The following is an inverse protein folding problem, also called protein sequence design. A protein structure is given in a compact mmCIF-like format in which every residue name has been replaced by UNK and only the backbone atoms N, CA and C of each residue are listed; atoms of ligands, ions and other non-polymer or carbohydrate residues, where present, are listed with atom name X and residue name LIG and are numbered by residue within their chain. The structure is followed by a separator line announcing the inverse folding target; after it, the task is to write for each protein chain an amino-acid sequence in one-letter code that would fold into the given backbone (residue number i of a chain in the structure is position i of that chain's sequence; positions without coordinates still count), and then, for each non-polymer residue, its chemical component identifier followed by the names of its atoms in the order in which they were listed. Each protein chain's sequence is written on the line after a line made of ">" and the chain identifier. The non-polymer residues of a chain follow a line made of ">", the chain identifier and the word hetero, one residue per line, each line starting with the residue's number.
data_IF_945983988930
#
_entry.id   IF_945983988930
#
_cell.length_a   1.000
_cell.length_b   1.000
_cell.length_c   1.000
_cell.angle_alpha   90.00
_cell.angle_beta   90.00
_cell.angle_gamma   90.00
#
_symmetry.space_group_name_H-M   'P 1'
#
loop_
_entity.id
_entity.type
_entity.pdbx_description
1 polymer ?
#
# COMPACT_ATOMS: atom_id res chain seq x y z
N UNK A 1 -8.37 -13.26 44.92
CA UNK A 1 -9.16 -12.47 44.01
C UNK A 1 -8.02 -12.16 42.66
N UNK A 2 -7.29 -13.03 42.01
CA UNK A 2 -6.37 -12.62 40.91
C UNK A 2 -6.89 -11.96 39.74
N UNK A 3 -6.50 -10.78 39.53
CA UNK A 3 -6.95 -10.25 38.08
C UNK A 3 -5.87 -9.95 37.34
N UNK A 4 -6.62 -11.04 36.05
CA UNK A 4 -5.55 -11.33 35.30
C UNK A 4 -5.26 -9.99 34.14
N UNK A 5 -4.47 -8.75 33.77
CA UNK A 5 -4.63 -7.78 33.26
C UNK A 5 -4.42 -8.44 32.04
N UNK A 6 -5.22 -8.80 31.02
CA UNK A 6 -4.76 -9.40 29.58
C UNK A 6 -4.66 -7.92 28.46
N UNK A 7 -3.33 -7.33 28.75
CA UNK A 7 -2.36 -6.57 27.57
C UNK A 7 -3.02 -6.98 26.15
N UNK A 8 -4.08 -6.42 25.91
CA UNK A 8 -4.42 -6.24 24.38
C UNK A 8 -3.11 -5.30 23.68
N UNK A 9 -1.96 -5.81 23.10
CA UNK A 9 -1.04 -5.47 22.14
C UNK A 9 -1.93 -5.43 20.83
N UNK A 10 -2.46 -4.39 20.96
CA UNK A 10 -3.60 -3.97 19.43
C UNK A 10 -2.10 -3.31 18.66
N UNK A 11 -1.38 -4.03 17.87
CA UNK A 11 -0.44 -3.56 16.83
C UNK A 11 -0.77 -1.85 16.26
N UNK A 12 -0.57 -1.15 16.87
CA UNK A 12 -0.96 0.62 15.93
C UNK A 12 -0.83 0.74 14.94
N UNK A 13 -1.24 0.13 13.84
CA UNK A 13 -0.98 0.64 12.30
C UNK A 13 -1.16 2.26 12.08
N UNK A 14 0.46 2.33 12.01
CA UNK A 14 0.78 3.84 12.06
C UNK A 14 0.26 4.24 10.23
N UNK A 15 0.07 5.60 9.94
CA UNK A 15 0.08 6.15 8.96
C UNK A 15 1.46 7.36 8.88
N UNK A 16 2.39 7.23 7.71
CA UNK A 16 3.20 8.05 8.14
C UNK A 16 3.27 9.63 8.12
N UNK A 17 4.02 10.06 8.79
CA UNK A 17 3.67 11.45 9.65
C UNK A 17 3.73 12.35 8.02
N UNK A 18 4.20 12.22 7.20
CA UNK A 18 4.22 13.01 5.93
C UNK A 18 2.61 13.28 5.24
N UNK A 19 1.85 12.39 5.39
CA UNK A 19 0.93 11.94 5.08
C UNK A 19 -0.06 11.63 6.10
N UNK A 20 -0.14 12.15 7.29
CA UNK A 20 -1.19 12.12 8.45
C UNK A 20 -2.34 12.71 8.67
N UNK A 21 -1.65 14.05 8.16
CA UNK A 21 -2.99 15.22 8.04
C UNK A 21 -3.52 16.01 9.30
N UNK A 22 -3.93 16.76 9.35
CA UNK A 22 -4.60 17.45 10.98
C UNK A 22 -5.71 17.20 11.04
N UNK A 23 -6.96 16.71 9.67
CA UNK A 23 -8.18 15.77 10.50
C UNK A 23 -7.95 14.40 10.81
N UNK A 24 -8.53 14.27 12.19
CA UNK A 24 -8.80 12.89 12.21
C UNK A 24 -9.08 12.18 10.89
N UNK A 25 -9.82 12.57 9.97
CA UNK A 25 -10.29 11.43 8.76
C UNK A 25 -10.11 12.42 7.67
N UNK A 26 -9.26 12.79 6.75
CA UNK A 26 -8.88 13.02 5.92
C UNK A 26 -10.14 12.33 4.48
N UNK A 27 -10.89 13.07 3.57
CA UNK A 27 -11.46 12.57 2.73
C UNK A 27 -10.74 10.96 2.02
N UNK A 28 -11.21 10.26 1.60
CA UNK A 28 -10.61 8.99 0.93
C UNK A 28 -11.10 8.38 0.16
N UNK A 29 -12.56 8.77 -0.59
CA UNK A 29 -13.47 8.58 -1.22
C UNK A 29 -13.56 9.48 -2.41
N UNK A 30 -12.79 9.25 -3.31
CA UNK A 30 -12.86 9.75 -4.10
C UNK A 30 -14.62 9.87 -5.41
N UNK A 31 -14.90 8.75 -5.00
CA UNK A 31 -16.34 8.37 -6.21
C UNK A 31 -17.07 9.73 -5.39
N UNK A 32 -17.03 9.66 -4.47
CA UNK A 32 -17.82 10.52 -3.41
C UNK A 32 -17.98 12.28 -3.80
N UNK A 33 -16.43 12.25 -4.21
CA UNK A 33 -15.55 13.51 -4.11
C UNK A 33 -16.15 14.09 -5.87
N UNK A 34 -16.17 12.97 -6.72
CA UNK A 34 -16.58 13.33 -7.54
C UNK A 34 -17.64 13.17 -8.24
N UNK A 35 -18.79 12.77 -7.42
CA UNK A 35 -20.01 12.85 -7.46
C UNK A 35 -20.93 14.39 -7.08
N UNK A 36 -19.94 15.06 -6.38
CA UNK A 36 -20.51 16.35 -5.66
C UNK A 36 -19.16 17.26 -5.02
N UNK A 37 -18.13 17.67 -5.89
CA UNK A 37 -16.96 17.87 -6.10
C UNK A 37 -17.40 19.55 -4.91
N UNK A 38 -18.09 20.40 -5.91
CA UNK A 38 -18.09 21.63 -4.69
C UNK A 38 -18.51 21.33 -3.33
N UNK A 39 -18.83 20.34 -2.54
CA UNK A 39 -18.85 20.21 -1.39
C UNK A 39 -17.86 19.63 -0.43
N UNK A 40 -16.95 19.49 -1.35
CA UNK A 40 -15.37 18.90 -0.85
C UNK A 40 -14.38 20.28 -1.35
N UNK A 41 -14.63 21.46 -1.87
CA UNK A 41 -13.56 22.34 -2.27
C UNK A 41 -13.10 22.71 -0.72
N UNK A 42 -12.18 22.80 -0.46
CA UNK A 42 -11.18 23.64 0.57
C UNK A 42 -10.98 22.00 1.94
N UNK A 43 -11.80 21.04 1.83
CA UNK A 43 -11.45 19.85 2.91
C UNK A 43 -9.95 18.81 2.59
N UNK A 44 -9.27 19.17 3.65
CA UNK A 44 -8.40 17.64 3.67
C UNK A 44 -8.63 16.28 2.88
N UNK A 45 -7.77 15.89 1.91
CA UNK A 45 -7.83 15.00 1.39
C UNK A 45 -6.67 13.93 1.31
N UNK A 46 -6.87 12.77 1.41
CA UNK A 46 -5.49 11.41 1.43
C UNK A 46 -6.19 10.78 0.04
N UNK A 47 -5.91 10.51 -1.15
CA UNK A 47 -5.83 9.71 -2.07
C UNK A 47 -4.54 9.56 -2.18
N UNK A 48 -4.58 7.57 -2.86
CA UNK A 48 -3.13 7.30 -3.43
C UNK A 48 -3.04 6.51 -4.69
N UNK A 49 -2.62 6.02 -5.11
CA UNK A 49 -2.19 5.12 -6.14
C UNK A 49 -1.36 5.55 -7.04
N UNK A 50 -1.19 4.72 -8.31
CA UNK A 50 -0.33 4.48 -9.58
C UNK A 50 -0.20 5.92 -10.02
N UNK A 51 1.38 6.77 -9.75
CA UNK A 51 1.56 7.48 -10.87
C UNK A 51 1.46 7.24 -12.38
N UNK A 52 0.64 7.93 -12.87
CA UNK A 52 0.55 7.40 -14.67
C UNK A 52 1.13 8.67 -15.47
N UNK A 53 1.20 10.09 -14.75
CA UNK A 53 1.99 10.73 -15.60
C UNK A 53 2.35 12.10 -14.73
N UNK A 54 3.79 12.38 -15.14
CA UNK A 54 4.36 13.73 -14.14
C UNK A 54 4.29 14.59 -15.09
N UNK A 55 4.28 15.97 -14.71
CA UNK A 55 4.34 17.32 -15.49
C UNK A 55 5.00 18.48 -14.88
N UNK A 56 6.06 18.70 -14.83
CA UNK A 56 7.04 19.69 -14.16
C UNK A 56 7.03 21.23 -15.13
N UNK A 57 6.39 21.79 -14.19
CA UNK A 57 6.17 23.40 -15.23
C UNK A 57 6.36 24.81 -14.05
N UNK A 58 6.95 25.66 -14.30
CA UNK A 58 7.41 26.97 -13.54
C UNK A 58 8.02 26.64 -11.84
N UNK A 59 8.98 25.10 -11.45
CA UNK A 59 9.25 24.77 -10.25
C UNK A 59 7.97 23.96 -9.73
N UNK A 60 6.86 23.86 -9.75
CA UNK A 60 5.55 22.96 -9.61
C UNK A 60 5.60 21.79 -10.58
N UNK A 61 5.78 20.63 -9.79
CA UNK A 61 4.73 19.19 -10.10
C UNK A 61 3.43 18.67 -10.11
N UNK A 62 3.36 18.25 -11.16
CA UNK A 62 1.41 18.01 -11.15
C UNK A 62 2.04 16.30 -11.50
N UNK A 63 1.36 16.05 -10.52
CA UNK A 63 1.33 14.05 -10.62
C UNK A 63 -0.38 13.69 -11.05
N UNK A 64 -0.32 13.40 -12.19
CA UNK A 64 -1.71 12.73 -12.72
C UNK A 64 -1.54 11.13 -11.66
N UNK A 65 -2.46 10.98 -11.42
CA UNK A 65 -2.30 9.44 -10.51
C UNK A 65 -3.93 9.06 -10.91
N UNK A 66 -3.75 7.47 -10.75
CA UNK A 66 -4.48 6.46 -11.19
C UNK A 66 -5.28 5.84 -9.43
N UNK A 67 -5.88 6.41 -8.59
CA UNK A 67 -6.20 6.40 -7.41
C UNK A 67 -7.00 4.56 -6.90
N UNK A 68 -6.82 4.61 -5.89
CA UNK A 68 -6.59 2.76 -5.47
C UNK A 68 -7.53 3.63 -4.07
N UNK A 69 -8.06 2.13 -3.45
CA UNK A 69 -8.41 2.46 -2.13
C UNK A 69 -7.18 2.42 -1.29
N UNK A 70 -7.39 2.92 -0.56
CA UNK A 70 -6.29 2.63 0.42
C UNK A 70 -6.56 1.63 1.58
N UNK A 71 -4.95 0.86 2.11
CA UNK A 71 -5.35 0.11 3.84
C UNK A 71 -5.26 0.98 4.82
N UNK A 72 -4.94 0.64 6.05
CA UNK A 72 -5.41 1.34 7.16
C UNK A 72 -3.94 2.13 7.63
N UNK A 73 -3.02 1.73 6.85
CA UNK A 73 -1.48 2.52 6.79
C UNK A 73 -1.31 3.65 5.29
N UNK A 74 -2.46 3.69 4.94
CA UNK A 74 -2.81 5.01 3.95
C UNK A 74 -2.05 4.10 2.62
N UNK A 75 -1.57 2.84 2.77
CA UNK A 75 -0.77 2.34 1.10
C UNK A 75 -2.20 1.96 0.38
N UNK A 76 -1.73 2.42 -1.07
CA UNK A 76 -2.68 1.96 -2.10
C UNK A 76 -2.65 0.87 -2.40
N UNK A 77 -4.06 -0.06 -2.20
CA UNK A 77 -4.50 -1.55 -2.54
C UNK A 77 -3.62 -2.16 -3.52
N UNK A 78 -2.83 -3.03 -3.55
CA UNK A 78 -2.06 -3.61 -4.66
C UNK A 78 -3.34 -4.70 -5.59
N UNK A 79 -3.21 -4.58 -6.66
CA UNK A 79 -4.52 -5.22 -7.55
C UNK A 79 -5.63 -4.58 -7.32
N UNK A 80 -6.15 -3.86 -6.68
CA UNK A 80 -7.54 -2.85 -6.71
C UNK A 80 -7.66 -2.09 -8.07
N UNK A 81 -8.64 -2.39 -8.88
CA UNK A 81 -9.18 -1.58 -9.43
C UNK A 81 -8.98 -0.06 -9.52
N UNK A 82 -8.60 0.79 -10.49
CA UNK A 82 -8.56 2.66 -10.09
C UNK A 82 -9.41 2.91 -9.72
N UNK A 83 -10.19 3.75 -8.73
CA UNK A 83 -11.75 4.41 -8.73
C UNK A 83 -11.65 5.47 -9.51
N UNK A 84 -10.74 5.79 -9.72
CA UNK A 84 -10.64 7.03 -10.81
C UNK A 84 -9.50 7.83 -10.56
N UNK A 85 -8.97 9.19 -11.30
CA UNK A 85 -7.84 9.66 -11.67
C UNK A 85 -8.03 11.03 -10.90
N UNK A 86 -6.94 11.78 -10.25
CA UNK A 86 -7.01 12.78 -10.07
C UNK A 86 -5.76 14.08 -10.45
N UNK A 87 -5.54 15.23 -10.37
CA UNK A 87 -4.17 15.68 -10.32
C UNK A 87 -3.60 15.71 -8.86
N UNK A 88 -2.45 15.70 -8.62
CA UNK A 88 -1.90 16.64 -7.43
C UNK A 88 -0.82 17.49 -7.56
N UNK A 89 -1.07 18.35 -7.48
CA UNK A 89 -0.74 19.63 -7.61
C UNK A 89 0.71 20.10 -6.15
N UNK A 90 2.03 19.62 -6.62
CA UNK A 90 2.50 20.09 -5.28
C UNK A 90 3.83 21.07 -5.72
N UNK A 91 3.71 22.32 -4.60
CA UNK A 91 4.23 23.47 -5.27
C UNK A 91 5.71 23.45 -4.87
N UNK A 92 6.39 21.84 -5.18
CA UNK A 92 8.13 22.10 -5.74
C UNK A 92 8.09 21.03 -6.73
N UNK A 93 9.48 21.48 -7.26
CA UNK A 93 9.93 20.52 -8.51
C UNK A 93 9.94 18.98 -7.67
N UNK A 94 9.74 18.03 -8.44
CA UNK A 94 9.75 16.56 -7.98
C UNK A 94 10.06 16.11 -9.21
N UNK A 95 11.73 15.52 -8.92
CA UNK A 95 12.06 14.47 -10.62
C UNK A 95 11.32 13.40 -10.83
N UNK A 96 10.87 13.40 -11.99
CA UNK A 96 9.97 12.44 -12.81
C UNK A 96 10.85 10.67 -12.43
N UNK A 97 11.90 10.97 -12.46
CA UNK A 97 12.22 9.42 -12.40
C UNK A 97 12.51 9.16 -10.89
N UNK A 98 11.88 10.12 -9.88
CA UNK A 98 12.07 9.60 -8.62
C UNK A 98 10.14 8.89 -7.79
N UNK A 99 9.31 9.19 -9.63
CA UNK A 99 7.60 8.56 -9.01
C UNK A 99 7.12 8.61 -10.12
N UNK A 100 7.76 8.73 -11.81
CA UNK A 100 6.84 7.95 -12.65
C UNK A 100 6.93 6.21 -12.56
N UNK A 101 5.27 6.11 -12.86
CA UNK A 101 5.30 4.67 -12.42
C UNK A 101 5.39 4.17 -11.08
N UNK A 102 5.43 4.76 -9.77
CA UNK A 102 5.50 4.68 -8.48
C UNK A 102 4.13 4.63 -7.88
N UNK A 103 4.18 3.99 -6.81
CA UNK A 103 2.84 4.00 -6.10
C UNK A 103 3.47 5.17 -5.20
N UNK A 104 2.08 5.94 -4.79
CA UNK A 104 2.28 7.02 -4.18
C UNK A 104 1.30 7.80 -2.79
N UNK A 105 1.16 7.78 -1.75
CA UNK A 105 -0.27 8.72 -1.37
C UNK A 105 0.08 9.89 -1.10
N UNK A 106 -0.82 11.36 -1.33
CA UNK A 106 -0.82 12.53 -1.11
C UNK A 106 -1.82 12.70 -0.23
N UNK A 107 -1.27 13.93 0.68
CA UNK A 107 -2.08 14.51 1.53
C UNK A 107 -2.53 16.21 1.20
N UNK A 108 -3.53 16.61 0.86
CA UNK A 108 -3.62 17.83 0.53
C UNK A 108 -5.28 18.06 0.51
N UNK A 109 -5.21 19.81 0.33
CA UNK A 109 -7.16 19.95 0.13
C UNK A 109 -7.26 19.90 -1.21
N UNK A 110 -8.63 19.78 -1.12
CA UNK A 110 -9.48 19.63 -2.66
C UNK A 110 -9.67 21.14 -3.21
N UNK A 111 -9.08 21.34 -4.09
CA UNK A 111 -8.69 22.57 -5.04
C UNK A 111 -10.24 22.82 -6.02
N UNK A 112 -10.82 21.53 -6.10
CA UNK A 112 -11.97 21.70 -7.61
C UNK A 112 -11.71 20.72 -8.16
N UNK A 113 -12.36 20.96 -9.64
CA UNK A 113 -11.74 19.94 -10.68
C UNK A 113 -11.50 20.64 -11.97
N UNK A 114 -10.87 20.29 -12.57
CA UNK A 114 -10.28 20.22 -14.11
C UNK A 114 -10.64 19.59 -14.86
N UNK A 115 -11.21 20.31 -16.44
CA UNK A 115 -11.26 19.14 -17.19
C UNK A 115 -9.74 19.06 -18.36
N UNK A 116 -9.41 17.36 -18.31
CA UNK A 116 -8.26 16.81 -19.07
C UNK A 116 -9.02 16.00 -19.67
N UNK A 117 -7.81 14.82 -20.39
CA UNK A 117 -8.34 13.76 -21.18
C UNK A 117 -7.51 12.44 -20.80
N UNK A 118 -8.30 11.78 -20.55
CA UNK A 118 -7.58 10.21 -20.21
C UNK A 118 -7.39 9.57 -22.61
N UNK A 119 -6.36 9.15 -22.75
CA UNK A 119 -6.65 9.23 -24.00
C UNK A 119 -6.88 10.03 -24.85
N UNK A 120 -8.22 9.35 -25.47
CA UNK A 120 -9.12 10.34 -26.29
C UNK A 120 -10.48 10.70 -26.01
N UNK A 121 -10.43 10.59 -24.48
CA UNK A 121 -11.60 10.91 -23.71
C UNK A 121 -11.85 11.63 -22.78
N UNK A 122 -13.13 12.31 -22.57
CA UNK A 122 -12.91 13.88 -21.49
C UNK A 122 -12.82 13.48 -20.71
N UNK A 123 -12.08 13.88 -19.80
CA UNK A 123 -12.62 13.38 -17.93
C UNK A 123 -12.62 14.72 -17.05
N UNK A 124 -13.07 14.68 -16.09
CA UNK A 124 -13.39 15.66 -15.01
C UNK A 124 -12.01 15.20 -14.10
N UNK A 125 -10.76 15.67 -13.74
CA UNK A 125 -9.99 15.49 -12.58
C UNK A 125 -10.08 16.08 -11.52
N UNK A 126 -10.31 15.50 -10.27
CA UNK A 126 -10.38 16.26 -9.10
C UNK A 126 -8.57 16.59 -8.86
N UNK A 127 -8.81 17.67 -8.29
CA UNK A 127 -7.44 18.72 -7.92
C UNK A 127 -7.28 18.90 -7.01
N UNK A 128 -5.95 18.56 -6.38
CA UNK A 128 -5.57 18.20 -4.81
C UNK A 128 -4.34 19.38 -4.87
N UNK A 129 -4.23 20.15 -4.44
CA UNK A 129 -3.17 20.87 -3.48
C UNK A 129 -2.26 19.95 -2.50
N UNK A 130 -1.17 19.87 -2.80
CA UNK A 130 -0.40 18.99 -2.04
C UNK A 130 0.17 19.30 -0.81
N UNK A 131 0.01 19.16 0.06
CA UNK A 131 0.91 19.31 1.41
C UNK A 131 2.05 18.49 1.61
N UNK A 132 1.74 17.65 1.69
CA UNK A 132 2.74 16.24 1.82
C UNK A 132 2.08 14.90 1.23
N UNK A 133 3.53 14.27 0.72
CA UNK A 133 2.92 12.88 -0.23
C UNK A 133 4.09 11.75 0.59
N UNK A 134 3.48 10.61 0.12
CA UNK A 134 4.65 9.42 0.45
C UNK A 134 4.36 8.29 -0.44
N UNK A 135 6.27 8.46 -0.75
CA UNK A 135 6.30 7.21 -1.97
C UNK A 135 6.54 5.65 -1.31
N UNK A 136 5.86 4.76 -2.15
CA UNK A 136 5.69 3.07 -1.82
C UNK A 136 6.55 2.27 -2.61
N UNK A 137 7.32 1.74 -2.59
CA UNK A 137 8.35 0.57 -2.61
C UNK A 137 7.46 -0.70 -2.73
N UNK A 138 7.69 -1.01 -4.09
CA UNK A 138 7.40 -2.65 -4.52
C UNK A 138 8.11 -3.70 -4.11
N UNK A 139 8.03 -4.27 -2.65
CA UNK A 139 8.75 -5.90 -2.54
C UNK A 139 8.06 -6.79 -2.27
N UNK A 140 9.37 -7.46 -2.75
CA UNK A 140 8.69 -9.20 -2.59
C UNK A 140 8.98 -10.02 -1.31
N UNK A 141 8.42 -10.20 -0.75
CA UNK A 141 8.40 -11.36 0.49
C UNK A 141 7.60 -12.20 0.66
N UNK A 142 8.81 -13.39 0.73
CA UNK A 142 8.77 -14.39 0.57
C UNK A 142 8.53 -15.01 2.46
N UNK A 143 7.59 -15.52 2.00
CA UNK A 143 6.52 -16.27 3.31
C UNK A 143 6.75 -18.35 3.10
N UNK A 144 7.81 -18.73 3.90
CA UNK A 144 8.29 -19.85 3.88
C UNK A 144 7.37 -20.41 5.09
N UNK A 145 6.64 -21.60 4.93
CA UNK A 145 5.92 -21.95 5.89
C UNK A 145 6.43 -22.70 6.82
N UNK A 146 6.65 -22.59 8.43
CA UNK A 146 7.58 -22.83 9.15
C UNK A 146 7.60 -24.67 9.11
N UNK A 147 8.99 -25.04 9.00
CA UNK A 147 9.37 -26.45 8.67
C UNK A 147 8.87 -27.12 10.16
N UNK A 148 8.30 -28.25 10.57
CA UNK A 148 7.96 -28.59 11.69
C UNK A 148 9.55 -28.91 11.82
N UNK A 149 10.26 -28.72 12.88
CA UNK A 149 11.24 -29.00 13.97
C UNK A 149 10.84 -30.43 14.33
N UNK A 150 11.13 -31.65 14.02
CA UNK A 150 10.63 -32.88 14.64
C UNK A 150 12.16 -33.22 15.58
N UNK A 151 11.64 -33.04 17.43
CA UNK A 151 12.68 -33.08 18.42
C UNK A 151 13.13 -34.78 18.12
N UNK A 152 12.86 -35.33 17.54
CA UNK A 152 13.01 -36.64 17.06
C UNK A 152 14.72 -37.19 16.54
N UNK A 153 14.35 -35.87 15.68
CA UNK A 153 16.06 -36.05 14.63
C UNK A 153 17.16 -35.77 15.60
N UNK A 154 16.73 -34.99 16.63
CA UNK A 154 18.14 -34.37 17.12
C UNK A 154 18.77 -35.59 18.21
N UNK A 155 17.50 -36.57 19.11
CA UNK A 155 18.23 -37.28 20.46
C UNK A 155 17.61 -38.73 20.20
N UNK A 156 17.40 -39.38 18.98
CA UNK A 156 17.51 -40.85 18.99
C UNK A 156 18.59 -41.70 19.26
N UNK A 157 18.94 -42.76 19.78
CA UNK A 157 19.68 -43.31 19.52
C UNK A 157 19.67 -44.53 18.77
N UNK A 158 20.03 -44.67 17.30
CA UNK A 158 20.33 -44.91 16.67
C UNK A 158 19.92 -46.84 16.64
N UNK A 159 18.99 -47.26 17.20
CA UNK A 159 18.94 -48.67 17.33
C UNK A 159 18.81 -49.27 15.65
N UNK A 160 19.83 -49.45 14.94
CA UNK A 160 20.43 -50.06 14.43
C UNK A 160 19.43 -51.15 13.60
N UNK A 161 18.24 -51.63 13.34
CA UNK A 161 18.16 -52.44 12.91
C UNK A 161 18.48 -52.85 11.09
N UNK A 162 19.33 -53.97 11.44
CA UNK A 162 19.65 -54.51 9.71
C UNK A 162 18.47 -55.09 9.07
N UNK A 163 18.45 -54.69 8.25
CA UNK A 163 17.55 -55.40 7.08
C UNK A 163 16.32 -54.61 6.29
N UNK A 164 16.19 -53.32 7.29
CA UNK A 164 14.99 -52.29 6.73
C UNK A 164 15.81 -51.21 5.70
N UNK A 165 15.73 -51.45 4.12
CA UNK A 165 15.37 -50.56 3.46
C UNK A 165 14.18 -49.81 2.97
N UNK A 166 13.64 -49.19 4.24
CA UNK A 166 12.19 -49.09 3.64
C UNK A 166 12.17 -47.49 3.34
N UNK A 167 11.46 -46.45 2.37
CA UNK A 167 11.19 -45.16 2.03
C UNK A 167 11.55 -44.18 3.38
N UNK A 168 11.95 -43.28 4.25
CA UNK A 168 11.44 -42.81 5.48
C UNK A 168 10.74 -42.43 5.04
N UNK A 169 9.87 -42.23 6.04
CA UNK A 169 8.05 -41.49 5.59
C UNK A 169 8.30 -40.21 6.21
N UNK A 170 9.13 -39.64 6.49
CA UNK A 170 9.54 -38.00 6.95
C UNK A 170 9.88 -37.54 5.60
N UNK A 171 10.25 -37.82 4.76
CA UNK A 171 10.14 -37.33 3.70
C UNK A 171 9.25 -37.06 2.59
N UNK A 172 8.34 -36.71 2.72
CA UNK A 172 7.07 -36.45 2.64
C UNK A 172 5.84 -35.50 2.87
N UNK A 173 6.86 -35.11 3.83
CA UNK A 173 6.50 -33.71 4.44
C UNK A 173 7.18 -32.66 3.27
N UNK A 174 6.28 -32.54 2.79
CA UNK A 174 7.37 -31.19 2.36
C UNK A 174 5.81 -29.60 3.12
N UNK A 175 6.61 -29.16 3.69
CA UNK A 175 6.16 -27.50 3.77
C UNK A 175 5.63 -27.35 2.27
N UNK A 176 4.80 -26.42 2.31
CA UNK A 176 4.37 -26.03 1.52
C UNK A 176 4.79 -25.29 0.41
N UNK A 177 4.69 -25.42 -0.90
CA UNK A 177 5.78 -24.10 -1.71
C UNK A 177 5.51 -22.00 -0.87
N UNK A 178 6.93 -22.16 -1.20
CA UNK A 178 7.22 -20.92 -0.87
C UNK A 178 6.05 -20.07 -1.61
N UNK A 179 5.13 -18.70 -0.68
CA UNK A 179 4.62 -18.07 -1.52
C UNK A 179 5.40 -16.90 -1.28
N UNK A 180 5.29 -15.98 -2.38
CA UNK A 180 5.95 -14.71 -3.15
C UNK A 180 4.58 -13.56 -2.68
N UNK A 181 4.45 -13.16 -1.52
CA UNK A 181 3.54 -11.64 -1.90
C UNK A 181 4.27 -10.62 -2.31
N UNK A 182 4.01 -9.49 -2.71
CA UNK A 182 4.07 -8.34 -3.15
C UNK A 182 3.46 -7.40 -2.45
N UNK A 183 4.58 -6.78 -1.81
CA UNK A 183 3.67 -5.31 -0.68
C UNK A 183 4.35 -4.60 -1.40
N UNK A 184 4.20 -3.52 -0.83
CA UNK A 184 3.74 -1.74 -0.62
C UNK A 184 4.57 -1.44 0.75
N UNK A 185 6.11 -0.87 1.01
CA UNK A 185 7.26 -0.33 2.19
C UNK A 185 7.47 0.91 1.64
N UNK A 186 7.61 1.68 2.78
CA UNK A 186 8.01 2.77 2.90
C UNK A 186 9.63 3.04 2.01
#
# INVERSE_FOLDING_TARGET
>A
MLLACALLLSGCVTVPDAIKGSSALPQQDLVRVMNDPALFVGQESRFGGKVVKVTNLNGKTRLEIATQPLDESARPRLGAASVGRIYADINNFVDPTDVSNQYVTVLGTIRGTEKGTIGAASYNFVVVDVRGYQRWHLTQQINTPPQPIDPYIWYGPTRHHPGYWGPNPYWGMSSGPAQVETILTE
#
